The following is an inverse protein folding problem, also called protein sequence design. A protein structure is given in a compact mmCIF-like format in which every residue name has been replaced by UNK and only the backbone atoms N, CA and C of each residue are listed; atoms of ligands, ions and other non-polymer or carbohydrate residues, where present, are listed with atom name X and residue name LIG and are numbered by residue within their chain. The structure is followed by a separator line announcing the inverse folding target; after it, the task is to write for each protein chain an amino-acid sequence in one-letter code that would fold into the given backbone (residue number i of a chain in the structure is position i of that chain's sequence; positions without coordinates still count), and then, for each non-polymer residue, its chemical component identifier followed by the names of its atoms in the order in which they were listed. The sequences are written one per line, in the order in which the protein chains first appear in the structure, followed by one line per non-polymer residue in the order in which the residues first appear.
data_IF_142302886495
#
_entry.id   IF_142302886495
#
_cell.length_a   1.000
_cell.length_b   1.000
_cell.length_c   1.000
_cell.angle_alpha   90.00
_cell.angle_beta   90.00
_cell.angle_gamma   90.00
#
_symmetry.space_group_name_H-M   'P 1'
#
loop_
_entity.id
_entity.type
_entity.pdbx_description
1 polymer ?
#
# COMPACT_ATOMS: atom_id res chain seq x y z
N UNK A 1 -0.87 -3.65 18.12
CA UNK A 1 0.61 -3.10 17.81
C UNK A 1 1.45 -3.55 17.41
N UNK A 2 2.07 -3.72 15.95
CA UNK A 2 2.78 -5.14 15.62
C UNK A 2 4.16 -5.06 16.39
N UNK A 3 5.15 -5.90 17.20
CA UNK A 3 5.57 -6.48 17.68
C UNK A 3 6.97 -7.05 16.70
N UNK A 4 8.37 -6.57 16.45
CA UNK A 4 9.20 -7.19 15.53
C UNK A 4 9.56 -8.76 15.89
N UNK A 5 9.30 -9.05 17.28
CA UNK A 5 9.09 -10.46 17.79
C UNK A 5 8.11 -11.19 17.72
N UNK A 6 7.20 -10.38 16.74
CA UNK A 6 5.48 -11.71 17.06
C UNK A 6 5.73 -12.61 15.56
N UNK A 7 5.11 -13.47 15.57
CA UNK A 7 5.06 -14.83 14.79
C UNK A 7 4.50 -14.45 14.06
N UNK A 8 4.74 -14.85 12.48
CA UNK A 8 3.53 -13.86 11.34
C UNK A 8 3.62 -15.14 9.95
N UNK A 9 2.05 -15.06 9.73
CA UNK A 9 2.00 -16.04 8.02
C UNK A 9 1.17 -15.14 7.56
N UNK A 10 1.68 -15.30 6.28
CA UNK A 10 1.72 -14.34 4.47
C UNK A 10 0.04 -14.96 4.46
N UNK A 11 -0.32 -13.53 4.42
CA UNK A 11 -2.13 -13.69 3.59
C UNK A 11 -2.24 -12.96 2.66
N UNK A 12 -0.93 -12.71 1.99
CA UNK A 12 -1.20 -11.36 0.91
C UNK A 12 -1.96 -11.53 0.10
N UNK A 13 -2.43 -12.95 -0.77
CA UNK A 13 -3.40 -13.23 -1.52
C UNK A 13 -4.67 -13.07 -1.55
N UNK A 14 -5.55 -13.61 0.02
CA UNK A 14 -6.41 -13.22 0.37
C UNK A 14 -6.95 -11.54 0.43
N UNK A 15 -5.70 -11.23 1.02
CA UNK A 15 -6.21 -9.52 1.17
C UNK A 15 -6.10 -8.48 0.40
N UNK A 16 -4.90 -9.42 -0.91
CA UNK A 16 -5.16 -8.77 -2.42
C UNK A 16 -5.83 -8.96 -3.12
N UNK A 17 -6.68 -9.92 -3.51
CA UNK A 17 -8.30 -10.16 -4.16
C UNK A 17 -9.16 -9.03 -3.56
N UNK A 18 -9.34 -9.17 -2.26
CA UNK A 18 -10.40 -8.48 -1.64
C UNK A 18 -10.20 -6.78 -1.51
N UNK A 19 -9.04 -6.17 -1.86
CA UNK A 19 -8.61 -5.02 -2.10
C UNK A 19 -7.57 -4.29 -2.61
N UNK A 20 -7.06 -4.93 -3.53
CA UNK A 20 -6.05 -4.21 -4.41
C UNK A 20 -6.68 -3.64 -5.90
N UNK A 21 -6.37 -2.75 -6.50
CA UNK A 21 -7.01 -1.62 -7.09
C UNK A 21 -8.41 -1.06 -6.55
N UNK A 22 -8.92 -0.79 -5.32
CA UNK A 22 -10.07 -0.49 -4.80
C UNK A 22 -9.45 1.08 -4.18
N UNK A 23 -10.41 2.10 -4.16
CA UNK A 23 -9.95 2.92 -3.53
C UNK A 23 -10.35 2.83 -2.51
N UNK A 24 -11.28 1.96 -1.38
CA UNK A 24 -11.53 1.31 -0.99
C UNK A 24 -11.59 0.06 -0.12
N UNK A 25 -11.26 -0.43 0.53
CA UNK A 25 -11.81 -1.99 0.87
C UNK A 25 -12.27 -2.37 2.45
N UNK A 26 -13.18 -3.58 2.82
CA UNK A 26 -13.16 -3.27 4.08
C UNK A 26 -12.60 -4.99 4.50
N UNK A 27 -11.62 -4.72 5.13
CA UNK A 27 -11.14 -6.75 5.34
C UNK A 27 -11.80 -7.04 7.02
N UNK A 28 -12.36 -7.96 7.28
CA UNK A 28 -12.77 -8.63 8.41
C UNK A 28 -11.73 -9.75 8.52
N UNK A 29 -11.07 -9.54 10.05
CA UNK A 29 -10.14 -10.37 10.49
C UNK A 29 -10.84 -11.23 11.64
N UNK A 30 -10.83 -12.71 10.99
CA UNK A 30 -11.00 -14.14 11.88
C UNK A 30 -9.84 -14.60 12.22
N UNK A 31 -10.01 -15.06 14.00
CA UNK A 31 -8.60 -15.75 14.21
C UNK A 31 -8.63 -16.74 13.16
N UNK A 32 -7.63 -16.92 12.56
CA UNK A 32 -7.00 -18.13 11.56
C UNK A 32 -5.74 -18.59 11.90
N UNK A 33 -5.69 -20.06 12.18
CA UNK A 33 -4.54 -20.84 12.48
C UNK A 33 -3.57 -20.60 11.77
N UNK A 34 -2.20 -20.36 12.27
CA UNK A 34 -0.73 -19.80 11.42
C UNK A 34 -0.02 -21.13 11.74
N UNK A 35 -0.12 -22.38 10.44
CA UNK A 35 0.87 -23.24 10.54
C UNK A 35 2.38 -22.94 10.95
N UNK A 36 2.86 -21.26 10.21
CA UNK A 36 4.34 -21.11 10.27
C UNK A 36 4.39 -20.78 11.78
N UNK A 37 3.35 -20.96 13.03
CA UNK A 37 3.10 -20.37 14.16
C UNK A 37 2.81 -21.38 14.93
N UNK A 38 3.02 -22.81 14.65
CA UNK A 38 3.25 -23.98 15.78
C UNK A 38 1.01 -24.08 15.66
N UNK A 39 0.40 -23.78 14.63
CA UNK A 39 -0.68 -23.63 14.73
C UNK A 39 -1.25 -22.90 15.86
N UNK A 40 -0.68 -21.53 16.04
CA UNK A 40 -1.58 -21.10 16.97
C UNK A 40 -2.33 -19.84 16.30
N UNK A 41 -3.78 -19.93 17.15
CA UNK A 41 -4.37 -18.93 16.48
C UNK A 41 -3.89 -17.45 16.14
N UNK A 42 -4.08 -16.30 15.24
CA UNK A 42 -3.90 -15.20 15.03
C UNK A 42 -5.02 -14.34 15.76
N UNK A 43 -3.90 -12.93 16.63
CA UNK A 43 -4.48 -12.47 17.77
C UNK A 43 -4.99 -10.99 16.45
N UNK A 44 -4.35 -10.98 15.56
CA UNK A 44 -4.57 -9.52 14.85
C UNK A 44 -4.27 -10.11 13.35
N UNK A 45 -4.57 -9.04 12.59
CA UNK A 45 -4.51 -8.60 11.05
C UNK A 45 -3.01 -7.72 10.89
N UNK A 46 -1.99 -7.57 10.13
CA UNK A 46 -1.70 -6.56 10.09
C UNK A 46 -1.33 -6.44 8.53
N UNK A 47 -1.76 -5.06 7.83
CA UNK A 47 -1.62 -4.71 6.43
C UNK A 47 -0.80 -3.80 5.92
N UNK A 48 -0.02 -3.45 5.30
CA UNK A 48 1.31 -2.62 4.98
C UNK A 48 0.38 -2.69 3.76
N UNK A 49 -0.20 -1.39 3.10
CA UNK A 49 -0.55 -1.25 1.43
C UNK A 49 0.24 0.36 1.27
N UNK A 50 0.33 0.38 0.20
CA UNK A 50 0.43 1.77 -0.64
C UNK A 50 -0.50 1.73 -1.69
N UNK A 51 -0.77 3.25 -1.68
CA UNK A 51 -2.26 3.83 -2.97
C UNK A 51 -1.21 4.20 -4.14
N UNK A 52 -1.67 3.44 -4.64
CA UNK A 52 -0.99 3.95 -6.60
C UNK A 52 -2.10 4.67 -7.18
N UNK A 53 -1.92 5.84 -7.50
CA UNK A 53 -2.51 6.46 -9.00
C UNK A 53 -3.21 5.48 -9.78
N UNK A 54 -4.31 5.64 -10.02
CA UNK A 54 -5.20 4.68 -11.33
C UNK A 54 -4.79 5.37 -12.79
N UNK A 55 -4.43 6.47 -12.69
CA UNK A 55 -4.32 7.20 -13.86
C UNK A 55 -2.91 8.38 -13.65
N UNK A 56 -2.02 7.74 -14.24
CA UNK A 56 -0.95 8.73 -14.66
C UNK A 56 -1.63 8.96 -16.21
N UNK A 57 -2.77 10.18 -16.65
CA UNK A 57 -3.23 10.64 -17.65
C UNK A 57 -2.16 11.67 -18.15
N UNK A 58 -1.21 11.75 -17.56
CA UNK A 58 -0.13 12.31 -18.79
C UNK A 58 1.10 12.33 -17.28
N UNK A 59 3.12 11.91 -17.32
CA UNK A 59 3.37 12.58 -17.08
C UNK A 59 3.80 13.55 -17.96
N UNK A 60 3.50 15.02 -16.92
CA UNK A 60 4.13 16.45 -17.34
C UNK A 60 5.85 16.54 -17.58
N UNK A 61 6.32 15.84 -18.24
CA UNK A 61 8.07 15.92 -17.40
C UNK A 61 8.26 17.56 -18.16
N UNK A 62 8.87 18.26 -17.24
CA UNK A 62 9.19 19.35 -17.28
C UNK A 62 10.86 19.56 -17.35
N UNK A 63 10.99 20.51 -18.55
CA UNK A 63 12.83 20.96 -18.49
C UNK A 63 13.17 21.99 -17.29
N UNK A 64 13.76 21.33 -16.36
CA UNK A 64 14.18 22.50 -15.81
C UNK A 64 14.91 23.25 -16.08
N UNK A 65 15.68 23.08 -17.31
CA UNK A 65 16.95 23.70 -18.02
C UNK A 65 16.04 24.91 -19.28
N UNK A 66 14.76 24.73 -19.27
CA UNK A 66 14.09 25.46 -20.26
C UNK A 66 12.69 25.85 -19.95
N UNK A 67 13.09 27.62 -19.54
CA UNK A 67 12.07 28.63 -18.92
C UNK A 67 11.05 28.69 -19.77
N UNK A 68 10.87 28.11 -20.98
CA UNK A 68 9.43 27.94 -21.39
C UNK A 68 8.39 26.99 -20.79
N UNK A 69 8.79 25.75 -20.59
CA UNK A 69 8.35 25.12 -19.88
C UNK A 69 8.19 24.49 -18.68
N UNK A 70 8.45 25.87 -17.51
CA UNK A 70 8.26 25.31 -16.07
C UNK A 70 6.78 25.75 -15.99
N UNK A 71 6.14 25.03 -14.71
CA UNK A 71 4.76 25.38 -14.09
C UNK A 71 4.34 26.44 -13.73
N UNK A 72 3.41 27.30 -14.07
CA UNK A 72 2.75 29.00 -13.61
C UNK A 72 2.78 28.58 -12.45
N UNK A 73 2.47 27.43 -11.64
CA UNK A 73 1.39 26.84 -10.56
C UNK A 73 2.93 26.79 -8.99
N UNK A 74 2.50 26.90 -8.06
CA UNK A 74 3.19 26.11 -7.13
C UNK A 74 3.29 25.15 -6.67
N UNK A 75 4.88 24.09 -7.18
CA UNK A 75 4.81 23.36 -7.74
C UNK A 75 5.22 22.57 -6.18
N UNK A 76 4.21 22.00 -5.34
CA UNK A 76 4.94 21.25 -3.83
C UNK A 76 5.65 20.02 -4.26
N UNK A 77 6.64 19.88 -4.63
CA UNK A 77 7.70 18.68 -4.66
C UNK A 77 7.28 17.53 -4.15
N UNK A 78 6.49 16.70 -4.89
CA UNK A 78 6.38 14.77 -4.17
C UNK A 78 7.58 14.55 -4.43
N UNK A 79 8.27 13.85 -3.73
CA UNK A 79 9.34 12.42 -3.72
C UNK A 79 8.37 11.34 -3.81
N UNK A 80 9.17 10.67 -4.94
CA UNK A 80 8.63 8.75 -4.73
C UNK A 80 9.74 8.21 -4.13
#
# INVERSE_FOLDING_TARGET
VYDTSDCFQSDSSTVQNVCAGKPSCTAIHFAKTLVACQNRPSAYLHIDYTCIPNDISSITTYNLCDNSSLPQGNTRRGYL
#
